data_IF_876931078015
#
_entry.id   IF_876931078015
#
_cell.length_a   1.000
_cell.length_b   1.000
_cell.length_c   1.000
_cell.angle_alpha   90.00
_cell.angle_beta   90.00
_cell.angle_gamma   90.00
#
_symmetry.space_group_name_H-M   'P 1'
#
loop_
_entity.id
_entity.type
_entity.pdbx_description
1 polymer ?
#
# COMPACT_ATOMS: atom_id res chain seq x y z
N UNK A 1 -27.96 -42.71 0.31
CA UNK A 1 -26.34 -42.47 -0.34
C UNK A 1 -26.38 -41.19 -0.66
N UNK A 2 -27.46 -40.15 -0.93
CA UNK A 2 -27.07 -38.52 -1.68
C UNK A 2 -26.48 -37.57 -0.04
N UNK A 3 -27.11 -38.21 0.87
CA UNK A 3 -26.92 -37.32 1.95
C UNK A 3 -25.54 -37.58 2.86
N UNK A 4 -24.55 -38.74 2.29
CA UNK A 4 -23.08 -38.75 2.80
C UNK A 4 -22.41 -38.28 1.65
N UNK A 5 -23.04 -37.91 0.57
CA UNK A 5 -21.87 -37.25 -0.71
C UNK A 5 -21.82 -35.65 -0.65
N UNK A 6 -23.23 -35.41 -0.54
CA UNK A 6 -23.78 -33.59 -0.16
C UNK A 6 -23.22 -33.44 1.24
N UNK A 7 -22.63 -34.03 2.41
CA UNK A 7 -22.03 -33.82 3.15
C UNK A 7 -20.73 -33.83 2.99
N UNK A 8 -19.78 -34.30 2.73
CA UNK A 8 -18.99 -34.59 2.23
C UNK A 8 -18.12 -33.08 1.58
N UNK A 9 -18.88 -33.14 0.48
CA UNK A 9 -19.21 -31.88 -0.53
C UNK A 9 -19.09 -30.63 -0.26
N UNK A 10 -20.17 -30.92 0.91
CA UNK A 10 -19.98 -29.65 1.61
C UNK A 10 -18.68 -29.15 2.63
N UNK A 11 -18.67 -30.18 3.45
CA UNK A 11 -17.20 -30.47 4.37
C UNK A 11 -15.82 -30.01 3.52
N UNK A 12 -15.67 -30.03 1.99
CA UNK A 12 -14.51 -29.99 1.67
C UNK A 12 -14.64 -28.50 1.19
N UNK A 13 -15.96 -28.13 0.76
CA UNK A 13 -15.63 -26.76 0.25
C UNK A 13 -15.84 -25.87 1.43
N UNK A 14 -16.23 -26.14 2.76
CA UNK A 14 -15.94 -25.31 4.15
C UNK A 14 -13.78 -25.41 4.23
N UNK A 15 -13.44 -26.53 4.00
CA UNK A 15 -12.01 -26.86 4.24
C UNK A 15 -11.37 -25.82 3.02
N UNK A 16 -11.81 -26.02 1.89
CA UNK A 16 -11.35 -25.27 0.77
C UNK A 16 -11.02 -23.68 1.22
N UNK A 17 -12.28 -23.47 1.46
CA UNK A 17 -12.30 -21.48 1.96
C UNK A 17 -11.63 -21.69 3.43
N UNK A 18 -11.66 -21.62 3.94
CA UNK A 18 -10.86 -21.75 5.22
C UNK A 18 -8.97 -21.87 5.04
N UNK A 19 -8.94 -22.90 4.03
CA UNK A 19 -7.33 -23.18 3.57
C UNK A 19 -7.08 -22.01 2.96
N UNK A 20 -7.85 -21.17 2.03
CA UNK A 20 -7.79 -19.93 1.11
C UNK A 20 -7.43 -18.58 2.28
N UNK A 21 -8.88 -18.78 2.77
CA UNK A 21 -8.45 -17.62 4.12
C UNK A 21 -6.74 -17.55 5.15
N UNK A 22 -6.57 -18.93 5.71
CA UNK A 22 -5.45 -18.98 6.64
C UNK A 22 -4.03 -19.05 5.64
N UNK A 23 -4.53 -19.50 4.64
CA UNK A 23 -2.71 -18.93 3.32
C UNK A 23 -2.64 -17.45 3.16
N UNK A 24 -3.89 -16.92 2.51
CA UNK A 24 -3.90 -15.48 2.75
C UNK A 24 -3.33 -14.67 3.93
N UNK A 25 -4.19 -14.79 4.93
CA UNK A 25 -3.29 -13.94 6.17
C UNK A 25 -1.96 -14.06 6.51
N UNK A 26 -1.16 -16.03 6.34
CA UNK A 26 -0.18 -15.96 6.42
C UNK A 26 0.90 -15.45 5.65
N UNK A 27 0.42 -15.49 3.90
CA UNK A 27 0.94 -14.53 3.02
C UNK A 27 1.51 -12.88 3.68
N UNK A 28 -0.18 -12.05 4.08
CA UNK A 28 -0.07 -11.33 4.63
C UNK A 28 1.40 -10.80 5.51
N UNK A 29 0.93 -11.70 6.37
CA UNK A 29 2.16 -11.67 7.61
C UNK A 29 3.98 -11.75 7.18
N UNK A 30 3.67 -12.80 6.06
CA UNK A 30 5.11 -12.92 5.70
C UNK A 30 5.44 -11.71 4.70
N UNK A 31 4.92 -11.04 3.74
CA UNK A 31 5.22 -9.65 3.05
C UNK A 31 5.08 -8.45 3.97
N UNK A 32 4.63 -8.72 5.09
CA UNK A 32 4.54 -7.60 5.89
C UNK A 32 5.86 -7.36 6.78
N UNK A 33 6.81 -8.63 6.89
CA UNK A 33 8.14 -8.51 6.97
C UNK A 33 9.17 -8.48 6.37
N UNK A 34 8.65 -8.35 4.67
CA UNK A 34 10.00 -8.25 4.19
C UNK A 34 10.02 -6.91 3.76
N UNK A 35 11.16 -6.34 3.66
CA UNK A 35 11.89 -4.97 3.29
C UNK A 35 13.07 -5.42 2.39
N UNK A 36 12.02 -5.00 1.06
CA UNK A 36 12.71 -5.50 -0.45
C UNK A 36 13.33 -3.90 -0.50
N UNK A 37 14.60 -3.92 -1.07
CA UNK A 37 15.11 -2.89 -1.55
C UNK A 37 15.84 -2.92 -2.74
N UNK A 38 15.20 -3.67 -3.78
CA UNK A 38 16.02 -3.70 -4.96
C UNK A 38 16.04 -2.36 -5.79
N UNK A 39 16.54 -2.17 -6.48
CA UNK A 39 17.08 -1.04 -7.73
C UNK A 39 15.78 -0.79 -8.41
N UNK A 40 15.23 0.29 -8.40
CA UNK A 40 13.81 0.76 -9.31
C UNK A 40 14.25 1.94 -9.52
N UNK A 41 13.07 2.06 -10.45
CA UNK A 41 12.88 3.76 -11.42
C UNK A 41 12.15 4.76 -10.49
N UNK A 42 11.45 4.35 -9.07
CA UNK A 42 11.02 4.99 -8.40
C UNK A 42 10.54 4.80 -7.15
N UNK A 43 10.72 5.05 -6.41
CA UNK A 43 10.21 4.93 -4.58
C UNK A 43 8.72 5.66 -4.56
N UNK A 44 7.41 4.66 -4.37
CA UNK A 44 6.37 5.60 -4.22
C UNK A 44 5.76 5.39 -2.95
N UNK A 45 5.68 6.29 -2.57
CA UNK A 45 4.99 6.58 -0.63
C UNK A 45 3.45 6.46 -0.85
N UNK A 46 2.44 5.64 -0.49
CA UNK A 46 1.36 5.14 -0.37
C UNK A 46 0.90 6.63 1.14
N UNK A 47 0.41 7.54 0.21
CA UNK A 47 -0.24 8.07 1.14
C UNK A 47 -1.37 7.98 2.60
N UNK A 48 -1.30 9.01 3.66
CA UNK A 48 -2.05 8.69 4.75
C UNK A 48 -2.42 9.91 5.64
N UNK A 49 -2.98 10.08 6.67
CA UNK A 49 -3.57 11.52 6.76
C UNK A 49 -2.34 12.51 6.96
N UNK A 50 -3.06 13.59 6.59
CA UNK A 50 -2.36 15.07 6.41
C UNK A 50 -3.28 16.37 7.62
N UNK A 51 -2.58 17.12 8.46
CA UNK A 51 -3.18 18.05 8.88
C UNK A 51 -2.80 19.11 8.67
N UNK A 52 -3.40 19.84 7.27
CA UNK A 52 -2.99 20.94 7.09
C UNK A 52 -1.99 21.49 6.09
N UNK A 53 -1.39 20.15 5.31
CA UNK A 53 0.70 19.97 5.03
C UNK A 53 0.68 19.70 5.56
N UNK A 54 0.81 19.22 7.12
CA UNK A 54 1.31 18.71 7.87
C UNK A 54 1.01 16.68 7.87
N UNK A 55 2.05 16.43 7.71
CA UNK A 55 1.87 14.64 7.69
C UNK A 55 1.36 14.27 8.97
N UNK A 56 0.48 13.12 9.23
CA UNK A 56 0.47 12.92 10.32
C UNK A 56 1.75 11.48 10.74
N UNK A 57 1.66 11.22 11.72
CA UNK A 57 2.93 10.37 12.49
C UNK A 57 3.22 8.87 11.68
N UNK A 58 1.98 8.70 11.20
CA UNK A 58 2.27 7.49 9.99
C UNK A 58 2.73 7.80 9.05
N UNK A 59 2.02 8.92 8.36
CA UNK A 59 2.49 9.61 7.41
C UNK A 59 3.74 9.79 6.97
N UNK A 60 4.14 10.75 8.69
CA UNK A 60 5.96 11.07 8.47
C UNK A 60 6.50 10.12 8.85
N UNK A 61 6.25 9.01 9.48
CA UNK A 61 7.49 7.73 9.28
C UNK A 61 7.33 6.84 8.04
N UNK A 62 6.23 6.99 7.10
CA UNK A 62 6.42 6.46 5.64
C UNK A 62 7.61 7.50 4.74
N UNK A 63 7.39 8.54 4.83
CA UNK A 63 8.51 9.51 4.35
C UNK A 63 9.93 9.33 5.02
N UNK A 64 9.89 9.37 6.05
CA UNK A 64 11.06 9.11 6.90
C UNK A 64 12.15 7.69 6.39
N UNK A 65 11.26 7.09 6.03
CA UNK A 65 11.50 5.86 5.83
C UNK A 65 12.14 6.11 3.90
N UNK A 66 10.93 6.76 3.40
CA UNK A 66 11.42 7.14 1.75
C UNK A 66 12.58 7.73 1.45
N UNK A 67 12.80 8.48 2.69
CA UNK A 67 13.71 9.17 2.58
C UNK A 67 14.92 8.57 2.86
N UNK A 68 15.44 7.42 3.74
CA UNK A 68 16.28 6.41 3.95
C UNK A 68 16.66 5.64 2.59
N UNK A 69 15.67 5.33 1.54
CA UNK A 69 15.52 4.73 0.40
C UNK A 69 16.13 5.57 -0.89
N UNK A 70 15.64 6.37 -0.41
CA UNK A 70 16.59 7.45 -1.59
C UNK A 70 17.95 7.75 -1.27
N UNK A 71 18.36 8.01 -0.01
CA UNK A 71 19.83 8.44 0.47
C UNK A 71 21.01 7.47 0.16
N UNK A 72 20.21 5.79 0.13
CA UNK A 72 20.72 4.79 0.09
C UNK A 72 20.84 4.38 -1.63
N UNK A 73 20.15 5.08 -2.61
CA UNK A 73 20.25 5.23 -3.63
C UNK A 73 19.36 3.92 -4.35
N UNK A 74 18.10 3.52 -3.43
CA UNK A 74 17.33 2.81 -4.09
C UNK A 74 16.63 2.59 -5.62
N UNK A 75 16.13 4.17 -5.49
CA UNK A 75 15.64 4.69 -6.81
C UNK A 75 16.29 6.48 -6.97
N UNK A 76 16.03 7.12 -8.25
CA UNK A 76 16.76 8.19 -8.20
C UNK A 76 15.57 9.26 -8.20
N UNK A 77 13.83 8.64 -7.97
CA UNK A 77 12.91 9.63 -8.04
C UNK A 77 11.88 9.16 -6.65
N UNK A 78 11.16 10.38 -6.10
CA UNK A 78 10.03 10.30 -5.17
C UNK A 78 8.74 10.41 -5.42
N UNK A 79 8.07 9.28 -5.32
CA UNK A 79 6.52 9.51 -5.92
C UNK A 79 5.44 9.24 -4.68
N UNK A 80 5.45 11.03 -4.33
CA UNK A 80 3.91 10.72 -3.53
C UNK A 80 2.40 10.59 -3.92
N UNK A 81 1.80 10.18 -3.23
CA UNK A 81 0.53 9.71 -4.11
C UNK A 81 -0.54 9.71 -2.94
N UNK A 82 -1.53 10.68 -3.77
CA UNK A 82 -2.99 10.49 -2.34
C UNK A 82 -3.36 11.85 -2.54
N UNK A 83 -4.84 11.82 -2.20
CA UNK A 83 -5.72 12.67 -2.45
C UNK A 83 -6.30 13.71 -1.54
N UNK A 84 -6.92 14.36 -1.46
CA UNK A 84 -7.77 15.45 -0.49
C UNK A 84 -9.39 15.01 -0.30
N UNK A 85 -8.97 15.38 1.39
CA UNK A 85 -11.01 15.17 1.52
C UNK A 85 -12.11 16.49 1.41
N UNK A 86 -13.10 16.88 1.21
CA UNK A 86 -13.97 17.50 0.99
C UNK A 86 -13.94 18.57 2.33
N UNK A 87 -13.22 19.93 1.81
CA UNK A 87 -12.90 20.92 3.00
C UNK A 87 -11.08 20.78 2.99
N UNK A 88 -10.65 19.95 2.71
CA UNK A 88 -8.96 20.39 2.98
C UNK A 88 -8.35 21.08 2.11
N UNK A 89 -7.48 21.76 2.36
CA UNK A 89 -6.54 23.00 1.54
C UNK A 89 -5.31 22.21 0.76
N UNK A 90 -4.99 20.89 1.28
CA UNK A 90 -3.68 20.60 1.35
C UNK A 90 -4.37 18.58 0.41
N UNK A 91 -3.38 18.69 -0.46
CA UNK A 91 -3.81 17.19 -1.04
C UNK A 91 -2.63 15.85 0.33
N UNK A 92 -2.95 14.47 0.22
CA UNK A 92 -1.76 14.07 0.40
C UNK A 92 -0.34 14.13 0.19
N UNK A 93 -0.61 13.86 -1.20
CA UNK A 93 0.51 13.73 -2.19
C UNK A 93 1.50 15.18 -2.04
N UNK A 94 0.82 16.31 -1.99
CA UNK A 94 1.71 17.37 -1.98
C UNK A 94 2.39 17.84 -0.58
N UNK A 95 1.49 17.33 0.68
CA UNK A 95 2.25 17.41 2.05
C UNK A 95 3.74 16.28 1.92
N UNK A 96 3.04 15.19 1.60
CA UNK A 96 4.93 14.44 1.51
C UNK A 96 5.62 15.21 0.81
N UNK A 97 5.41 15.27 -0.78
CA UNK A 97 6.32 16.03 -1.39
C UNK A 97 7.15 16.95 -0.90
N UNK A 98 6.45 18.06 -0.15
CA UNK A 98 6.83 19.32 0.36
C UNK A 98 7.96 18.88 1.78
N UNK A 99 7.14 18.09 2.46
CA UNK A 99 8.26 17.64 3.31
C UNK A 99 9.36 16.67 2.90
N UNK A 100 9.17 16.36 1.63
CA UNK A 100 10.20 15.48 1.41
C UNK A 100 11.43 16.49 0.80
N UNK A 101 11.29 17.83 0.78
CA UNK A 101 12.19 18.91 0.04
C UNK A 101 12.51 19.69 0.85
N UNK A 102 11.13 19.85 2.25
CA UNK A 102 12.02 20.61 3.09
C UNK A 102 13.59 19.45 3.63
N UNK A 103 13.20 18.05 3.60
CA UNK A 103 14.00 17.38 4.17
C UNK A 103 15.58 17.04 3.04
N UNK A 104 15.63 18.02 2.19
CA UNK A 104 16.57 18.41 1.52
C UNK A 104 16.69 17.28 0.18
N UNK A 105 15.89 16.85 -0.16
CA UNK A 105 15.29 15.98 -1.05
C UNK A 105 15.28 16.87 -2.79
N UNK A 106 15.95 16.99 -3.65
CA UNK A 106 15.67 17.92 -4.75
C UNK A 106 14.46 17.98 -5.53
N UNK A 107 13.93 19.19 -6.20
CA UNK A 107 12.66 18.83 -6.48
C UNK A 107 12.73 18.44 -7.67
N UNK A 108 13.50 17.88 -8.53
CA UNK A 108 13.56 17.32 -9.64
C UNK A 108 13.21 15.57 -9.82
N UNK A 109 13.86 15.76 -8.24
CA UNK A 109 14.00 14.08 -7.67
C UNK A 109 12.44 14.02 -6.89
N UNK A 110 11.56 14.64 -7.29
CA UNK A 110 10.16 14.85 -6.50
C UNK A 110 8.89 14.11 -7.69
N UNK A 111 7.85 13.67 -7.45
CA UNK A 111 6.42 13.82 -7.97
C UNK A 111 5.44 13.65 -7.32
N UNK A 112 4.73 14.31 -7.37
CA UNK A 112 3.66 14.27 -6.67
C UNK A 112 2.35 14.13 -7.66
N UNK A 113 1.76 12.95 -6.87
CA UNK A 113 0.55 12.33 -7.77
C UNK A 113 -0.65 12.79 -6.67
N UNK A 114 -1.37 13.97 -7.31
CA UNK A 114 -2.32 14.50 -5.89
C UNK A 114 -3.86 14.28 -6.08
N UNK A 115 -4.17 13.39 -7.33
CA UNK A 115 -5.43 12.52 -7.38
C UNK A 115 -4.97 11.06 -6.79
N UNK A 116 -6.79 10.85 -6.09
CA UNK A 116 -6.86 9.29 -6.00
C UNK A 116 -7.38 9.19 -4.63
N UNK A 117 -8.84 8.84 -4.65
CA UNK A 117 -9.22 8.70 -3.13
C UNK A 117 -9.01 7.30 -2.61
N UNK A 118 -8.58 6.30 -3.43
CA UNK A 118 -8.61 5.25 -2.73
C UNK A 118 -6.91 4.88 -3.34
N UNK A 119 -6.91 3.10 -2.66
CA UNK A 119 -5.50 2.46 -3.27
C UNK A 119 -5.60 2.18 -4.46
N UNK A 120 -6.78 1.59 -5.41
CA UNK A 120 -6.81 1.14 -6.51
C UNK A 120 -6.54 2.45 -7.51
N UNK A 121 -7.16 3.40 -7.41
CA UNK A 121 -7.52 4.56 -8.20
C UNK A 121 -5.65 5.33 -8.08
N UNK A 122 -5.17 4.95 -6.81
CA UNK A 122 -4.14 6.12 -6.86
C UNK A 122 -3.26 4.97 -7.68
N UNK A 123 -3.16 3.73 -7.39
CA UNK A 123 -1.74 2.88 -8.29
C UNK A 123 -2.18 2.85 -10.19
N UNK A 124 -3.33 3.05 -10.43
CA UNK A 124 -3.82 3.47 -11.63
C UNK A 124 -3.56 5.33 -12.20
N UNK A 125 -3.15 6.20 -11.54
CA UNK A 125 -2.55 7.40 -11.52
C UNK A 125 -1.07 7.34 -11.78
N UNK A 126 -0.32 6.67 -10.55
CA UNK A 126 0.97 6.71 -10.41
C UNK A 126 1.81 5.57 -11.69
N UNK A 127 0.29 4.91 -12.45
CA UNK A 127 0.59 3.93 -13.73
C UNK A 127 1.10 4.48 -14.89
N UNK A 128 -0.41 5.52 -14.84
CA UNK A 128 -0.09 6.69 -15.98
C UNK A 128 1.19 7.65 -15.89
N UNK A 129 1.69 8.08 -14.46
CA UNK A 129 3.14 8.58 -14.58
C UNK A 129 3.66 7.92 -14.90
N UNK A 130 4.21 6.29 -14.83
CA UNK A 130 5.11 5.56 -14.63
C UNK A 130 5.55 5.41 -16.47
N UNK A 131 3.96 4.97 -17.34
CA UNK A 131 3.86 5.14 -18.31
C UNK A 131 4.41 6.50 -19.39
N UNK A 132 4.25 7.60 -18.39
CA UNK A 132 4.88 9.04 -19.24
C UNK A 132 6.20 9.27 -18.91
N UNK A 133 6.64 8.57 -17.83
CA UNK A 133 8.41 8.92 -17.77
C UNK A 133 9.01 7.26 -18.42
N UNK A 134 8.53 6.47 -18.36
CA UNK A 134 8.81 5.29 -19.36
C UNK A 134 9.55 4.24 -17.88
N UNK A 135 8.91 4.85 -17.05
CA UNK A 135 9.30 3.69 -15.49
C UNK A 135 8.24 2.34 -15.73
N UNK A 136 9.29 1.53 -14.56
CA UNK A 136 8.53 -0.16 -15.45
C UNK A 136 8.47 -0.16 -13.53
N UNK A 137 9.77 -0.07 -12.95
CA UNK A 137 9.48 -0.70 -11.67
C UNK A 137 9.62 -0.18 -10.36
N UNK A 138 9.30 -0.37 -9.25
CA UNK A 138 8.79 0.44 -7.77
C UNK A 138 9.33 -0.11 -7.04
N UNK A 139 9.70 0.75 -5.76
CA UNK A 139 9.40 0.12 -4.13
C UNK A 139 8.58 0.83 -3.26
N UNK A 140 7.30 -0.08 -3.31
CA UNK A 140 6.60 1.09 -3.07
C UNK A 140 6.64 0.99 -0.74
N UNK A 141 6.57 2.08 -0.51
CA UNK A 141 6.50 2.80 0.91
C UNK A 141 5.20 2.88 1.69
N UNK A 142 4.96 1.56 2.36
CA UNK A 142 3.10 1.80 3.13
C UNK A 142 3.48 1.27 4.53
N UNK A 143 2.42 1.01 5.03
CA UNK A 143 2.32 -0.03 6.33
C UNK A 143 2.28 -1.47 6.07
N UNK A 144 3.17 -2.12 6.82
CA UNK A 144 3.20 -3.55 7.30
C UNK A 144 1.70 -4.10 6.34
N UNK A 145 0.62 -4.56 6.53
CA UNK A 145 -0.47 -5.11 6.81
C UNK A 145 -0.80 -4.42 5.45
N UNK A 146 -0.60 -3.33 4.66
CA UNK A 146 -0.96 -2.96 3.22
C UNK A 146 -0.63 -3.54 2.25
N UNK A 147 0.79 -3.64 2.69
CA UNK A 147 1.90 -3.98 1.52
C UNK A 147 1.60 -5.14 0.84
N UNK A 148 0.85 -6.07 0.76
CA UNK A 148 0.52 -7.39 0.01
C UNK A 148 -0.88 -6.70 -1.02
N UNK A 149 -1.36 -6.17 -0.66
CA UNK A 149 -2.31 -5.79 -1.67
C UNK A 149 -2.00 -4.71 -2.20
N UNK A 150 -1.35 -3.32 -1.55
CA UNK A 150 -0.55 -2.06 -2.19
C UNK A 150 -0.06 -2.93 -3.92
N UNK A 151 1.11 -4.14 -2.87
CA UNK A 151 2.39 -4.83 -4.04
C UNK A 151 1.23 -5.04 -5.79
N UNK A 152 0.30 -6.01 -5.11
CA UNK A 152 -0.64 -6.73 -6.25
C UNK A 152 -1.61 -5.69 -6.93
N UNK A 153 -1.94 -4.61 -6.16
CA UNK A 153 -2.40 -3.67 -7.45
C UNK A 153 -2.03 -2.69 -7.93
N UNK A 154 -0.23 -2.44 -7.80
CA UNK A 154 0.84 -1.97 -8.56
C UNK A 154 1.34 -3.09 -9.74
N UNK A 155 0.89 -4.04 -9.81
CA UNK A 155 1.38 -5.35 -10.69
C UNK A 155 0.22 -5.06 -11.85
N UNK A 156 -1.23 -5.37 -11.13
CA UNK A 156 -2.48 -5.23 -12.17
C UNK A 156 -2.52 -4.12 -12.93
N UNK A 157 -1.22 -3.40 -12.11
CA UNK A 157 -1.66 -1.51 -13.00
C UNK A 157 -0.39 -1.78 -13.94
N UNK A 158 0.60 -2.81 -14.23
CA UNK A 158 1.07 -2.67 -14.87
C UNK A 158 3.01 -2.13 -14.60
N UNK A 159 3.07 -1.91 -12.77
CA UNK A 159 4.13 -2.22 -12.57
C UNK A 159 4.93 -3.15 -12.01
N UNK A 160 6.42 -3.26 -11.91
CA UNK A 160 7.13 -4.37 -11.09
C UNK A 160 7.21 -3.40 -9.68
N UNK A 161 6.65 -4.20 -9.13
CA UNK A 161 6.35 -3.64 -7.27
C UNK A 161 6.95 -4.62 -6.46
N UNK A 162 7.74 -4.04 -5.42
CA UNK A 162 8.23 -4.78 -4.79
C UNK A 162 7.92 -3.82 -2.85
N UNK A 163 7.80 -4.17 -1.91
CA UNK A 163 7.03 -3.01 -1.01
C UNK A 163 8.30 -3.59 0.04
N UNK A 164 8.53 -1.92 0.77
CA UNK A 164 9.40 -2.15 1.70
C UNK A 164 8.78 -1.12 3.12
N UNK A 165 7.69 -1.93 3.85
CA UNK A 165 6.79 -1.28 4.60
C UNK A 165 7.41 -0.62 6.12
N UNK A 166 6.77 0.45 6.86
CA UNK A 166 7.80 0.42 7.52
C UNK A 166 7.18 0.12 9.07
N UNK A 167 8.56 0.20 9.67
CA UNK A 167 8.83 -0.88 10.42
C UNK A 167 8.29 -0.34 12.06
N UNK A 168 7.53 1.15 11.92
CA UNK A 168 7.40 1.65 13.15
C UNK A 168 6.05 2.73 12.78
N UNK A 169 5.49 3.17 13.97
CA UNK A 169 4.18 3.78 14.11
C UNK A 169 3.26 2.43 14.77
N UNK A 170 1.65 3.18 14.69
CA UNK A 170 0.95 2.78 15.53
C UNK A 170 -0.06 1.20 15.17
N UNK A 171 0.22 0.99 13.90
CA UNK A 171 -0.15 -0.35 13.21
C UNK A 171 0.91 -1.67 13.70
N UNK A 172 1.81 -1.36 14.25
CA UNK A 172 2.73 -2.67 15.07
C UNK A 172 2.51 -2.50 16.58
N UNK A 173 1.83 -1.52 17.10
CA UNK A 173 1.73 -1.77 18.43
C UNK A 173 1.48 -2.51 19.59
N UNK A 174 0.27 -3.47 19.05
CA UNK A 174 -0.61 -4.33 19.92
C UNK A 174 -0.50 -5.43 19.09
N UNK A 175 -0.70 -6.59 19.16
CA UNK A 175 -1.10 -8.34 19.06
C UNK A 175 -2.51 -8.08 18.65
N UNK A 176 -3.30 -7.31 19.31
CA UNK A 176 -5.07 -7.27 19.53
C UNK A 176 -5.08 -6.26 17.93
N UNK A 177 -4.26 -5.25 17.92
CA UNK A 177 -4.25 -4.47 16.87
C UNK A 177 -3.95 -5.17 15.43
N UNK A 178 -2.72 -5.71 15.46
CA UNK A 178 -2.34 -6.68 14.51
C UNK A 178 -3.32 -7.49 14.37
N UNK A 179 -4.04 -8.40 14.41
CA UNK A 179 -4.99 -9.29 14.50
C UNK A 179 -6.40 -8.78 13.79
N UNK A 180 -6.76 -7.52 13.93
CA UNK A 180 -7.85 -6.87 13.22
C UNK A 180 -7.33 -6.21 12.37
N UNK A 181 -6.04 -5.74 12.10
CA UNK A 181 -5.51 -4.94 10.56
C UNK A 181 -5.33 -6.73 9.92
N UNK A 182 -4.98 -7.76 10.08
CA UNK A 182 -4.32 -9.00 9.37
C UNK A 182 -5.89 -9.39 8.97
N UNK A 183 -7.17 -9.66 9.55
CA UNK A 183 -8.45 -9.79 8.88
C UNK A 183 -8.78 -8.90 7.91
N UNK A 184 -8.90 -8.10 8.47
CA UNK A 184 -9.43 -6.75 7.63
C UNK A 184 -8.79 -6.85 5.85
N UNK A 185 -7.40 -6.77 5.83
CA UNK A 185 -6.60 -6.78 4.86
C UNK A 185 -6.63 -8.53 4.01
N UNK A 186 -7.10 -9.09 4.72
CA UNK A 186 -7.49 -10.29 3.95
C UNK A 186 -8.53 -10.52 3.37
N UNK A 187 -9.57 -9.98 4.31
CA UNK A 187 -10.80 -9.42 3.76
C UNK A 187 -11.09 -8.72 2.87
N UNK A 188 -10.66 -7.33 2.46
CA UNK A 188 -10.04 -6.75 1.57
C UNK A 188 -9.73 -7.17 0.37
N UNK A 189 -8.24 -8.14 0.21
CA UNK A 189 -7.94 -8.61 -0.34
C UNK A 189 -8.76 -9.78 -1.50
N UNK A 190 -9.22 -10.88 -0.56
CA UNK A 190 -9.89 -11.29 -1.19
C UNK A 190 -11.02 -10.82 -1.84
N UNK A 191 -11.69 -10.29 -1.31
CA UNK A 191 -12.58 -9.15 -2.60
C UNK A 191 -12.24 -8.59 -3.93
N UNK A 192 -11.27 -8.06 -3.73
CA UNK A 192 -10.47 -7.52 -4.72
C UNK A 192 -10.00 -8.50 -5.72
N UNK A 193 -9.22 -9.65 -5.25
CA UNK A 193 -9.30 -10.93 -6.42
C UNK A 193 -10.48 -11.97 -6.61
N UNK A 194 -12.09 -11.37 -6.24
CA UNK A 194 -12.93 -12.05 -6.52
C UNK A 194 -13.44 -10.74 -7.82
N UNK A 195 -13.15 -9.74 -7.30
CA UNK A 195 -14.08 -8.71 -7.71
C UNK A 195 -13.35 -7.57 -9.08
N UNK A 196 -12.28 -7.59 -8.87
CA UNK A 196 -11.27 -6.19 -9.16
C UNK A 196 -11.67 -5.26 -8.46
N UNK A 197 -12.72 -5.04 -7.49
CA UNK A 197 -12.46 -3.85 -7.08
C UNK A 197 -11.70 -3.46 -5.69
N UNK A 198 -12.04 -2.17 -5.44
CA UNK A 198 -11.34 -1.93 -3.90
C UNK A 198 -12.28 -1.57 -2.80
N UNK A 199 -12.01 -1.65 -2.05
CA UNK A 199 -13.22 -1.44 -1.05
C UNK A 199 -12.90 0.43 -0.58
N UNK A 200 -14.25 1.03 -1.01
CA UNK A 200 -13.96 2.43 -0.95
C UNK A 200 -14.57 2.89 0.25
N UNK A 201 -14.37 3.97 0.90
CA UNK A 201 -14.05 4.36 2.08
C UNK A 201 -14.02 3.04 3.40
N UNK A 202 -13.20 1.97 3.00
CA UNK A 202 -12.37 1.91 4.14
C UNK A 202 -11.32 2.33 4.44
N UNK A 203 -11.62 3.16 5.45
CA UNK A 203 -10.54 3.77 6.15
C UNK A 203 -8.96 3.37 6.11
N UNK A 204 -8.27 3.70 4.57
CA UNK A 204 -6.97 3.23 4.44
C UNK A 204 -6.73 4.30 6.24
N UNK A 205 -5.68 4.04 6.89
CA UNK A 205 -4.37 4.50 7.77
C UNK A 205 -4.21 5.70 6.44
N UNK A 206 -5.04 6.47 5.66
CA UNK A 206 -5.08 7.56 5.90
C UNK A 206 -5.94 8.42 6.56
#
# INVERSE_FOLDING_TARGET
MVGGFVGRAVGAAVLAVGLVIVSTAVAIWWTARQDAEPRSDAIVVLGSAQYNGVPSSIFEARLEHALALWEDGVAPVVVTVGGKKDGDEFTEAEAGRDYLLDAGVPADDLVAVTDGVDTLESMRLVAAEFDAQGWSTAVLVTDPWHAMRAERMAEDSGIDAASSPTRQGPAVQTRSTQFRYILRETAAYLLYRATGESVAGAPGIG
#
